data_IF_649832556889
#
_entry.id   IF_649832556889
#
_cell.length_a   1.000
_cell.length_b   1.000
_cell.length_c   1.000
_cell.angle_alpha   90.00
_cell.angle_beta   90.00
_cell.angle_gamma   90.00
#
_symmetry.space_group_name_H-M   'P 1'
#
loop_
_entity.id
_entity.type
_entity.pdbx_description
1 polymer ?
#
# COMPACT_ATOMS: atom_id res chain seq x y z
N UNK A 1 13.92 1.77 -3.98
CA UNK A 1 13.45 2.06 -2.52
C UNK A 1 12.17 2.84 -2.30
N UNK A 2 11.77 2.54 -1.73
CA UNK A 2 10.64 3.79 -1.12
C UNK A 2 10.75 4.19 0.37
N UNK A 3 11.18 5.25 0.49
CA UNK A 3 10.56 5.94 2.21
C UNK A 3 10.16 6.15 2.48
N UNK A 4 9.60 6.51 4.19
CA UNK A 4 8.51 7.82 4.34
C UNK A 4 9.39 8.21 5.35
N UNK A 5 9.08 9.59 5.23
CA UNK A 5 9.94 10.80 6.35
C UNK A 5 8.67 11.13 7.03
N UNK A 6 8.76 11.34 8.38
CA UNK A 6 8.40 11.92 9.19
C UNK A 6 8.55 13.66 9.11
N UNK A 7 7.56 14.43 9.20
CA UNK A 7 7.81 15.82 8.77
C UNK A 7 7.51 17.04 10.78
N UNK A 8 6.19 17.27 10.42
CA UNK A 8 5.78 17.64 11.74
C UNK A 8 4.57 16.79 12.44
N UNK A 9 4.24 17.01 13.54
CA UNK A 9 3.27 16.43 14.28
C UNK A 9 1.85 16.20 12.81
N UNK A 10 2.10 14.52 12.54
CA UNK A 10 0.77 14.55 11.26
C UNK A 10 0.85 14.89 10.25
N UNK A 11 2.33 14.96 9.88
CA UNK A 11 2.69 14.69 8.40
C UNK A 11 3.91 14.01 8.30
N UNK A 12 4.15 13.11 6.94
CA UNK A 12 4.90 12.22 6.30
C UNK A 12 4.58 12.59 4.67
N UNK A 13 6.26 12.51 4.10
CA UNK A 13 6.40 12.60 2.79
C UNK A 13 7.08 11.19 2.54
N UNK A 14 6.74 10.79 1.00
CA UNK A 14 7.01 9.46 0.68
C UNK A 14 8.58 10.02 -0.05
N UNK A 15 9.81 9.07 -0.22
CA UNK A 15 10.68 9.31 -1.35
C UNK A 15 11.15 8.32 -1.23
N UNK A 16 11.59 8.40 -2.99
CA UNK A 16 11.43 7.04 -3.74
C UNK A 16 12.85 7.45 -3.97
N UNK A 17 13.92 6.66 -4.31
CA UNK A 17 14.74 6.22 -4.13
C UNK A 17 15.53 5.03 -5.11
N UNK A 18 16.40 5.61 -6.26
CA UNK A 18 16.73 4.56 -7.28
C UNK A 18 18.33 4.19 -6.50
N UNK A 19 18.38 2.92 -6.26
CA UNK A 19 20.02 2.35 -6.23
C UNK A 19 20.86 2.19 -7.05
N UNK A 20 21.75 2.74 -7.40
CA UNK A 20 22.76 2.71 -8.48
C UNK A 20 23.71 1.75 -9.00
N UNK A 21 24.06 1.57 -7.79
CA UNK A 21 24.89 0.50 -7.31
C UNK A 21 25.18 0.25 -5.97
N UNK A 22 25.90 -0.58 -5.04
CA UNK A 22 25.63 -1.15 -3.64
C UNK A 22 25.74 -0.55 -3.31
N UNK A 23 26.49 0.76 -2.86
CA UNK A 23 26.90 1.80 -2.08
C UNK A 23 26.02 2.91 -2.47
N UNK A 24 26.02 3.47 -3.71
CA UNK A 24 25.05 4.80 -3.76
C UNK A 24 23.76 4.19 -4.08
N UNK A 25 23.18 5.36 -3.61
CA UNK A 25 21.40 5.36 -3.83
C UNK A 25 21.12 7.04 -4.03
N UNK A 26 20.60 7.26 -4.79
CA UNK A 26 20.22 8.48 -5.53
C UNK A 26 18.54 8.88 -5.09
N UNK A 27 18.07 10.20 -4.93
CA UNK A 27 16.48 10.23 -4.82
C UNK A 27 16.41 10.47 -6.52
N UNK A 28 15.27 9.12 -6.79
CA UNK A 28 14.83 8.80 -7.93
C UNK A 28 14.35 9.93 -8.78
N UNK A 29 14.75 9.83 -9.87
CA UNK A 29 14.29 11.94 -10.91
C UNK A 29 12.79 11.66 -10.68
N UNK A 30 12.52 12.36 -10.18
CA UNK A 30 11.38 13.56 -10.56
C UNK A 30 11.71 14.38 -11.58
N UNK A 31 10.72 14.67 -12.88
CA UNK A 31 10.63 15.35 -13.65
C UNK A 31 10.90 16.75 -12.63
N UNK A 32 11.92 17.93 -13.27
CA UNK A 32 11.59 19.39 -12.94
C UNK A 32 11.67 19.56 -11.35
N UNK A 33 12.74 19.53 -10.72
CA UNK A 33 12.89 19.79 -9.51
C UNK A 33 12.18 19.47 -8.11
N UNK A 34 11.47 19.19 -8.76
CA UNK A 34 9.92 18.57 -7.78
C UNK A 34 9.98 17.61 -6.75
N UNK A 35 10.07 17.37 -5.37
CA UNK A 35 10.02 16.12 -5.40
C UNK A 35 8.75 15.37 -5.29
N UNK A 36 8.58 13.90 -4.32
CA UNK A 36 7.61 12.45 -4.97
C UNK A 36 6.32 13.39 -4.75
N UNK A 37 6.33 14.07 -3.32
CA UNK A 37 5.13 14.69 -2.95
C UNK A 37 4.37 16.06 -3.47
N UNK A 38 5.48 16.83 -4.02
CA UNK A 38 4.77 17.88 -4.70
C UNK A 38 4.19 17.55 -6.12
N UNK A 39 4.62 16.26 -6.24
CA UNK A 39 3.86 15.51 -8.20
C UNK A 39 2.80 14.66 -7.76
N UNK A 40 2.70 14.03 -6.58
CA UNK A 40 1.42 13.02 -6.33
C UNK A 40 0.58 13.35 -5.33
N UNK A 41 0.65 14.38 -4.52
CA UNK A 41 -0.88 15.03 -4.07
C UNK A 41 -1.33 15.78 -5.14
N UNK A 42 -0.88 17.08 -5.86
CA UNK A 42 -1.75 17.58 -7.30
C UNK A 42 -2.03 16.43 -8.39
N UNK A 43 -1.24 15.51 -7.93
CA UNK A 43 -2.11 14.46 -9.46
C UNK A 43 -3.01 13.63 -8.89
N UNK A 44 -3.22 13.44 -7.34
CA UNK A 44 -4.55 12.62 -7.11
C UNK A 44 -5.74 13.83 -6.67
N UNK A 45 -5.64 15.53 -6.39
CA UNK A 45 -6.47 16.45 -6.78
C UNK A 45 -6.63 16.58 -7.91
N UNK A 46 -5.86 16.38 -9.44
CA UNK A 46 -6.22 16.35 -11.02
C UNK A 46 -7.27 15.32 -11.60
N UNK A 47 -6.96 14.18 -10.50
CA UNK A 47 -7.43 12.46 -10.61
C UNK A 47 -9.00 13.03 -10.24
N UNK A 48 -9.45 13.59 -9.29
CA UNK A 48 -10.60 13.69 -8.56
C UNK A 48 -10.49 12.54 -7.38
N UNK A 49 -9.13 11.99 -6.87
CA UNK A 49 -8.76 11.07 -5.71
C UNK A 49 -9.28 11.96 -4.93
N UNK A 50 -8.71 12.73 -4.27
CA UNK A 50 -8.78 13.98 -3.28
C UNK A 50 -9.20 15.17 -3.74
N UNK A 51 -9.89 16.00 -2.39
CA UNK A 51 -10.68 17.15 -2.93
C UNK A 51 -9.60 18.21 -2.84
N UNK A 52 -8.78 18.14 -2.03
CA UNK A 52 -7.83 19.41 -2.07
C UNK A 52 -6.21 18.44 -2.01
N UNK A 53 -5.38 19.47 -2.12
CA UNK A 53 -3.88 18.89 -1.86
C UNK A 53 -3.28 18.90 -0.32
N UNK A 54 -3.26 18.60 0.91
CA UNK A 54 -3.61 18.26 1.98
C UNK A 54 -1.93 17.70 1.96
N UNK A 55 -0.92 18.64 1.24
CA UNK A 55 0.50 17.83 1.86
C UNK A 55 1.38 18.95 2.52
N UNK A 56 0.73 19.84 3.26
CA UNK A 56 1.24 21.35 3.48
C UNK A 56 0.30 21.81 4.57
N UNK A 57 0.41 22.28 5.78
CA UNK A 57 -0.54 22.48 6.92
C UNK A 57 -0.26 24.22 6.15
N UNK A 58 -1.54 24.06 4.78
CA UNK A 58 -2.51 25.16 4.22
C UNK A 58 -3.89 24.43 4.71
N UNK A 59 -5.15 25.79 4.40
CA UNK A 59 -6.20 25.38 4.52
C UNK A 59 -7.16 24.30 5.85
N UNK A 60 -6.40 24.39 6.79
CA UNK A 60 -6.96 23.99 7.76
C UNK A 60 -6.82 22.26 7.82
N UNK A 61 -5.77 21.67 7.11
CA UNK A 61 -5.18 20.42 7.42
C UNK A 61 -4.27 20.02 8.25
N UNK A 62 -4.61 19.21 9.35
CA UNK A 62 -3.61 18.88 10.41
C UNK A 62 -3.16 17.41 9.81
N UNK A 63 -3.67 16.91 8.77
CA UNK A 63 -2.80 16.12 8.57
C UNK A 63 -2.09 15.78 7.43
N UNK A 64 -1.15 15.62 6.80
CA UNK A 64 -1.24 15.10 5.04
C UNK A 64 0.23 13.80 5.03
N UNK A 65 -0.29 12.76 5.10
CA UNK A 65 0.50 11.21 5.02
C UNK A 65 0.78 10.70 3.50
N UNK A 66 2.22 10.17 3.27
CA UNK A 66 2.35 9.50 2.17
C UNK A 66 2.52 8.39 2.97
N UNK A 67 2.09 7.50 2.50
CA UNK A 67 2.32 5.72 2.75
C UNK A 67 2.79 4.86 1.70
N UNK A 68 3.68 3.79 2.24
CA UNK A 68 4.25 2.92 1.58
C UNK A 68 2.59 1.90 1.57
N UNK A 69 2.42 0.89 0.63
CA UNK A 69 1.45 0.50 0.98
C UNK A 69 1.86 -0.98 -0.10
N UNK A 70 2.49 -1.15 -1.22
CA UNK A 70 2.86 -2.41 -1.89
C UNK A 70 3.92 -1.89 -2.73
N UNK A 71 4.62 -2.79 -3.03
CA UNK A 71 5.26 -3.14 -4.62
C UNK A 71 4.60 -4.26 -5.48
N UNK A 72 4.47 -4.05 -6.33
CA UNK A 72 3.83 -5.24 -7.48
C UNK A 72 4.76 -6.38 -7.69
N UNK A 73 4.18 -7.36 -8.22
CA UNK A 73 5.18 -8.42 -8.22
C UNK A 73 6.00 -8.41 -9.37
N UNK A 74 6.22 -7.35 -10.34
CA UNK A 74 7.03 -7.36 -11.13
C UNK A 74 7.87 -6.31 -11.15
N UNK A 75 7.81 -5.61 -9.57
CA UNK A 75 8.30 -4.10 -9.23
C UNK A 75 8.27 -2.67 -10.13
N UNK A 76 7.62 -3.14 -11.29
CA UNK A 76 7.23 -2.05 -12.22
C UNK A 76 6.42 -0.77 -11.34
N UNK A 77 5.40 -1.46 -10.82
CA UNK A 77 4.77 0.25 -9.97
C UNK A 77 4.90 -0.44 -8.41
N UNK A 78 4.73 1.07 -7.27
CA UNK A 78 4.65 1.33 -6.18
C UNK A 78 3.28 1.39 -5.93
N UNK A 79 2.64 1.28 -5.07
CA UNK A 79 1.32 2.13 -4.57
C UNK A 79 1.78 2.40 -3.07
N UNK A 80 0.99 3.69 -3.35
CA UNK A 80 1.46 4.86 -2.12
C UNK A 80 -0.04 4.95 -1.68
N UNK A 81 -0.37 4.91 -0.60
CA UNK A 81 -1.77 5.81 -0.04
C UNK A 81 -1.04 7.04 0.49
N UNK A 82 -2.06 8.07 0.42
CA UNK A 82 -2.12 9.62 0.33
C UNK A 82 -3.38 9.47 1.89
N UNK A 83 -3.29 10.25 3.22
CA UNK A 83 -4.33 10.31 4.00
C UNK A 83 -4.22 12.01 4.40
N UNK A 84 -5.29 12.27 4.22
CA UNK A 84 -4.93 14.07 4.57
C UNK A 84 -6.50 14.46 4.76
N UNK A 85 -6.22 15.96 5.66
CA UNK A 85 -7.54 16.34 6.08
C UNK A 85 -7.50 16.73 7.61
N UNK A 86 -8.83 17.24 8.04
CA UNK A 86 -8.77 17.08 9.46
C UNK A 86 -8.92 15.94 10.21
N UNK A 87 -7.80 15.26 11.59
CA UNK A 87 -8.01 14.15 12.20
C UNK A 87 -9.29 13.95 12.84
N UNK A 88 -9.89 15.40 13.34
CA UNK A 88 -10.94 15.44 14.24
C UNK A 88 -12.08 15.44 13.85
N UNK A 89 -12.26 15.79 11.85
CA UNK A 89 -13.46 16.01 11.41
C UNK A 89 -13.58 15.27 10.49
N UNK A 90 -12.64 15.35 9.02
CA UNK A 90 -12.88 14.03 7.92
C UNK A 90 -10.83 13.91 7.52
N UNK A 91 -10.71 13.06 7.95
CA UNK A 91 -9.88 12.42 7.08
C UNK A 91 -10.40 11.64 5.98
N UNK A 92 -9.64 12.69 4.42
CA UNK A 92 -9.88 11.72 3.40
C UNK A 92 -8.35 11.05 2.87
N UNK A 93 -8.52 9.72 2.16
CA UNK A 93 -7.73 8.69 1.88
C UNK A 93 -8.02 8.43 0.04
N UNK A 94 -6.80 8.34 -0.36
CA UNK A 94 -6.96 7.89 -1.78
C UNK A 94 -5.57 7.22 -1.86
N UNK A 95 -5.79 6.26 -3.03
CA UNK A 95 -4.39 5.17 -3.35
C UNK A 95 -3.69 5.76 -4.84
N UNK A 96 -2.70 5.47 -5.21
CA UNK A 96 -2.09 5.92 -6.38
C UNK A 96 -1.12 5.03 -6.70
N UNK A 97 -0.49 4.81 -7.96
CA UNK A 97 0.42 4.11 -8.25
C UNK A 97 1.33 5.08 -8.67
N UNK A 98 2.59 4.74 -8.95
CA UNK A 98 3.95 5.68 -9.12
C UNK A 98 4.82 4.08 -10.02
N UNK A 99 4.66 4.04 -11.29
CA UNK A 99 5.26 3.52 -12.58
C UNK A 99 6.69 3.82 -12.83
N UNK A 100 7.29 3.00 -12.19
CA UNK A 100 9.07 3.28 -12.11
C UNK A 100 9.80 3.23 -13.43
N UNK A 101 8.85 1.99 -14.64
CA UNK A 101 9.18 2.49 -15.77
C UNK A 101 9.28 3.65 -16.55
N UNK A 102 8.11 4.27 -16.79
CA UNK A 102 7.44 5.58 -17.30
C UNK A 102 7.85 6.70 -16.40
N UNK A 103 7.89 6.55 -14.73
CA UNK A 103 8.32 7.89 -13.82
C UNK A 103 6.89 8.11 -14.17
N UNK A 104 5.78 7.66 -14.05
CA UNK A 104 4.66 8.57 -13.92
C UNK A 104 3.77 8.42 -12.72
N UNK A 105 2.82 8.70 -12.19
CA UNK A 105 1.50 8.52 -11.36
C UNK A 105 0.21 8.09 -12.49
N UNK A 106 -0.47 7.15 -11.89
CA UNK A 106 -1.20 5.82 -12.89
C UNK A 106 -2.66 5.50 -11.57
N UNK A 107 -3.63 5.84 -12.27
CA UNK A 107 -4.51 5.51 -11.57
C UNK A 107 -5.32 4.64 -12.86
N UNK A 108 -5.35 3.18 -11.97
CA UNK A 108 -6.21 2.46 -13.16
C UNK A 108 -7.40 2.31 -12.40
N UNK A 109 -8.45 1.34 -13.49
CA UNK A 109 -9.94 1.58 -13.09
C UNK A 109 -9.92 0.77 -11.88
N UNK A 110 -8.99 0.10 -11.26
CA UNK A 110 -9.25 -0.95 -9.99
C UNK A 110 -9.09 0.41 -8.80
N UNK A 111 -7.99 1.39 -9.10
CA UNK A 111 -7.84 2.70 -8.12
C UNK A 111 -8.73 3.20 -8.19
N UNK A 112 -9.57 3.99 -9.55
CA UNK A 112 -10.46 4.49 -9.28
C UNK A 112 -11.56 4.38 -8.70
N UNK A 113 -12.25 2.72 -8.95
CA UNK A 113 -13.40 2.08 -7.91
C UNK A 113 -13.04 2.24 -6.55
N UNK A 114 -11.57 2.06 -5.97
CA UNK A 114 -11.22 1.66 -4.62
C UNK A 114 -11.04 3.28 -3.69
N UNK A 115 -10.69 4.09 -4.85
CA UNK A 115 -10.79 5.36 -4.12
C UNK A 115 -12.11 6.21 -3.87
N UNK A 116 -13.49 5.81 -5.13
CA UNK A 116 -14.71 6.23 -5.23
C UNK A 116 -15.30 6.02 -3.93
N UNK A 117 -15.03 3.97 -3.56
CA UNK A 117 -16.14 3.95 -2.78
C UNK A 117 -15.45 3.40 -1.66
N UNK A 118 -14.40 3.98 -1.10
CA UNK A 118 -13.57 3.75 0.21
C UNK A 118 -13.69 2.55 0.53
N UNK A 119 -13.69 1.32 -0.24
CA UNK A 119 -13.24 -0.14 0.80
C UNK A 119 -12.67 0.16 1.89
N UNK A 120 -12.84 -0.66 2.75
CA UNK A 120 -12.34 -0.97 4.22
C UNK A 120 -11.10 -2.13 3.64
N UNK A 121 -11.49 -2.55 2.77
CA UNK A 121 -10.33 -4.17 2.42
C UNK A 121 -9.09 -3.43 1.80
N UNK A 122 -8.00 -4.37 1.98
CA UNK A 122 -6.85 -4.00 1.61
C UNK A 122 -6.38 -4.06 0.16
N UNK A 123 -5.51 -3.20 -0.35
CA UNK A 123 -5.15 -2.90 -1.63
C UNK A 123 -3.87 -3.94 -1.79
N UNK A 124 -3.44 -4.30 -3.59
CA UNK A 124 -2.26 -4.53 -3.90
C UNK A 124 -1.87 -3.25 -5.17
N UNK A 125 -0.79 -4.01 -5.29
CA UNK A 125 -0.11 -3.09 -6.27
C UNK A 125 -0.60 -4.11 -7.66
N UNK A 126 -0.90 -3.79 -8.91
CA UNK A 126 -1.81 -4.04 -10.51
C UNK A 126 0.26 -4.29 -10.84
N UNK A 127 0.62 -5.34 -11.29
CA UNK A 127 1.94 -5.49 -11.95
C UNK A 127 1.37 -4.88 -13.50
N UNK A 128 2.35 -4.52 -14.23
CA UNK A 128 2.48 -4.44 -15.66
C UNK A 128 2.30 -4.82 -16.72
N UNK A 129 3.73 -6.17 -16.11
CA UNK A 129 3.79 -7.97 -17.02
C UNK A 129 2.38 -8.63 -16.62
N UNK A 130 2.25 -9.20 -18.00
CA UNK A 130 1.42 -10.68 -17.45
C UNK A 130 1.73 -10.95 -15.83
N UNK A 131 0.67 -11.78 -15.60
CA UNK A 131 -0.01 -12.24 -14.13
C UNK A 131 0.55 -13.88 -14.50
N UNK A 132 1.70 -14.09 -13.57
CA UNK A 132 1.70 -15.50 -13.24
C UNK A 132 1.18 -16.16 -13.46
N UNK A 133 1.45 -17.89 -14.25
CA UNK A 133 0.39 -19.45 -13.85
C UNK A 133 -0.55 -19.17 -12.38
N UNK A 134 -1.40 -19.76 -12.41
CA UNK A 134 -2.19 -19.94 -11.12
C UNK A 134 -1.25 -20.83 -10.26
N UNK A 135 -0.50 -21.63 -10.76
CA UNK A 135 -0.02 -22.90 -10.60
C UNK A 135 1.59 -22.17 -9.46
N UNK A 136 2.07 -21.22 -10.42
CA UNK A 136 3.26 -20.29 -9.44
C UNK A 136 2.60 -19.61 -8.49
N UNK A 137 1.13 -18.97 -8.58
CA UNK A 137 0.84 -18.02 -7.77
C UNK A 137 0.37 -18.75 -6.18
N UNK A 138 -0.25 -20.16 -6.13
CA UNK A 138 -0.81 -20.82 -5.41
C UNK A 138 0.70 -21.39 -4.34
N UNK A 139 1.79 -21.82 -4.85
CA UNK A 139 2.82 -22.14 -4.73
C UNK A 139 3.36 -20.86 -4.09
N UNK A 140 3.93 -19.80 -4.29
CA UNK A 140 3.76 -18.71 -3.68
C UNK A 140 3.31 -17.85 -2.29
N UNK A 141 1.59 -18.04 -2.53
CA UNK A 141 0.83 -18.26 -1.32
C UNK A 141 1.10 -19.21 -0.52
N UNK A 142 0.96 -20.05 -0.67
CA UNK A 142 1.18 -21.57 0.78
C UNK A 142 2.55 -21.48 1.18
N UNK A 143 3.64 -20.74 0.10
CA UNK A 143 5.20 -20.57 1.26
C UNK A 143 4.88 -19.29 1.87
N UNK A 144 4.26 -17.94 1.63
CA UNK A 144 3.90 -16.95 1.99
C UNK A 144 3.18 -17.20 3.41
N UNK A 145 2.00 -17.92 3.29
CA UNK A 145 0.98 -18.46 4.21
C UNK A 145 2.17 -19.07 5.80
N UNK A 146 2.68 -20.30 5.30
CA UNK A 146 4.02 -20.91 6.31
C UNK A 146 4.44 -19.86 6.49
N UNK A 147 5.37 -18.44 5.98
CA UNK A 147 5.93 -17.81 6.99
C UNK A 147 5.35 -17.20 7.77
N UNK A 148 3.91 -16.43 7.31
CA UNK A 148 2.86 -15.50 7.84
C UNK A 148 2.83 -16.26 9.62
N UNK A 149 2.52 -17.42 9.27
CA UNK A 149 1.81 -18.41 10.44
C UNK A 149 3.39 -18.12 11.56
N UNK A 150 4.47 -18.31 10.75
CA UNK A 150 5.76 -17.78 11.94
C UNK A 150 6.26 -17.20 12.53
N UNK A 151 5.63 -15.96 11.58
CA UNK A 151 6.19 -14.77 12.06
C UNK A 151 5.11 -14.40 13.25
N UNK A 152 3.63 -14.88 12.54
CA UNK A 152 2.59 -14.38 13.91
C UNK A 152 2.84 -15.23 15.35
N UNK A 153 3.45 -16.25 14.98
CA UNK A 153 3.88 -17.47 16.36
C UNK A 153 4.99 -16.43 17.61
N UNK A 154 5.85 -16.20 16.46
CA UNK A 154 7.23 -15.75 17.11
C UNK A 154 6.60 -13.94 17.95
N UNK A 155 5.81 -13.33 16.87
CA UNK A 155 5.10 -12.19 17.61
C UNK A 155 4.21 -12.36 18.44
N UNK A 156 3.77 -13.43 19.29
CA UNK A 156 2.78 -13.78 20.19
C UNK A 156 3.57 -14.36 21.17
N UNK A 157 4.80 -15.03 21.19
CA UNK A 157 5.69 -15.78 21.70
C UNK A 157 6.27 -14.72 22.55
N UNK A 158 6.66 -13.57 22.08
CA UNK A 158 7.14 -12.06 22.25
C UNK A 158 6.49 -10.95 23.40
N UNK A 159 5.38 -11.64 22.74
CA UNK A 159 4.19 -9.91 23.08
C UNK A 159 3.90 -10.34 24.83
N UNK A 160 3.95 -9.31 25.34
CA UNK A 160 3.43 -9.43 26.82
C UNK A 160 2.29 -9.74 27.00
N UNK A 161 1.48 -10.59 27.92
CA UNK A 161 0.58 -11.02 28.30
C UNK A 161 -0.99 -10.23 27.81
N UNK A 162 -1.16 -9.26 28.27
CA UNK A 162 -2.17 -8.47 28.01
C UNK A 162 -2.02 -7.93 26.62
N UNK A 163 -1.28 -7.95 25.75
CA UNK A 163 -1.09 -7.83 24.03
C UNK A 163 -1.21 -8.89 23.49
N UNK A 164 -1.78 -9.70 24.08
CA UNK A 164 -1.67 -10.58 22.95
C UNK A 164 -2.86 -10.83 22.50
N UNK A 165 -4.29 -10.18 23.46
CA UNK A 165 -5.32 -10.75 23.03
C UNK A 165 -5.71 -9.22 21.38
N UNK A 166 -4.88 -8.30 22.00
CA UNK A 166 -4.79 -7.53 21.20
C UNK A 166 -4.46 -7.70 19.47
N UNK A 167 -3.06 -8.50 19.52
CA UNK A 167 -2.24 -8.77 18.82
C UNK A 167 -3.20 -10.25 17.57
N UNK A 168 -4.20 -10.76 18.26
CA UNK A 168 -5.19 -11.96 18.32
C UNK A 168 -6.14 -11.26 16.87
N UNK A 169 -7.04 -10.27 17.81
CA UNK A 169 -8.02 -9.45 17.11
C UNK A 169 -7.64 -8.64 16.04
N UNK A 170 -5.89 -8.01 16.14
CA UNK A 170 -5.57 -7.50 14.88
C UNK A 170 -5.60 -8.65 13.57
N UNK A 171 -4.60 -9.33 13.98
CA UNK A 171 -4.88 -10.55 12.88
C UNK A 171 -6.07 -10.79 12.37
N UNK A 172 -7.07 -11.10 13.20
CA UNK A 172 -8.36 -11.47 12.50
C UNK A 172 -8.81 -10.11 11.69
N UNK A 173 -9.02 -9.05 12.15
CA UNK A 173 -9.60 -7.81 11.49
C UNK A 173 -8.04 -8.18 10.08
N UNK A 174 -7.09 -8.12 9.83
CA UNK A 174 -6.03 -7.93 8.82
C UNK A 174 -6.73 -9.10 7.71
N UNK A 175 -7.13 -10.16 8.46
CA UNK A 175 -7.64 -11.75 7.38
C UNK A 175 -8.60 -10.83 6.82
N UNK A 176 -9.62 -10.77 7.69
CA UNK A 176 -11.27 -10.11 7.30
C UNK A 176 -10.98 -9.13 6.10
N UNK A 177 -10.48 -7.97 6.30
CA UNK A 177 -9.78 -7.11 5.26
C UNK A 177 -8.89 -7.54 4.01
N UNK A 178 -8.10 -8.17 4.01
CA UNK A 178 -7.67 -9.30 3.40
C UNK A 178 -8.74 -9.66 1.93
N UNK A 179 -9.98 -10.34 3.15
CA UNK A 179 -10.70 -11.22 2.08
C UNK A 179 -11.82 -10.36 1.57
N UNK A 180 -12.14 -9.47 2.16
CA UNK A 180 -13.22 -8.20 1.23
C UNK A 180 -12.21 -7.67 0.69
N UNK A 181 -10.58 -7.20 0.07
CA UNK A 181 -10.13 -6.67 -0.58
C UNK A 181 -10.05 -7.46 -2.01
N UNK A 182 -9.73 -8.95 -1.91
CA UNK A 182 -10.27 -9.90 -2.62
C UNK A 182 -11.44 -10.02 -3.50
N UNK A 183 -12.04 -9.79 -2.72
CA UNK A 183 -13.64 -10.06 -3.03
C UNK A 183 -13.91 -8.47 -4.13
N UNK A 184 -13.12 -7.40 -3.75
CA UNK A 184 -13.50 -6.36 -4.22
C UNK A 184 -12.57 -6.27 -5.22
N UNK A 185 -11.77 -6.80 -5.45
CA UNK A 185 -10.48 -6.65 -6.41
C UNK A 185 -10.83 -7.37 -7.33
N UNK A 186 -11.59 -9.20 -7.50
CA UNK A 186 -11.92 -9.59 -8.33
C UNK A 186 -13.03 -9.48 -9.17
N UNK A 187 -14.05 -8.19 -8.47
CA UNK A 187 -15.27 -8.06 -8.70
C UNK A 187 -15.24 -7.25 -10.29
N UNK A 188 -13.66 -6.44 -10.61
CA UNK A 188 -13.47 -5.94 -11.53
C UNK A 188 -12.71 -6.82 -12.85
N UNK A 189 -12.54 -7.65 -12.98
CA UNK A 189 -12.16 -8.74 -13.95
C UNK A 189 -13.16 -9.40 -14.55
N UNK A 190 -13.10 -9.81 -15.54
CA UNK A 190 -13.46 -11.41 -16.32
C UNK A 190 -12.94 -12.63 -15.46
N UNK A 191 -13.87 -13.54 -15.58
CA UNK A 191 -14.09 -14.39 -15.00
C UNK A 191 -12.88 -15.28 -15.28
N UNK A 192 -12.00 -15.15 -16.07
CA UNK A 192 -10.76 -15.68 -16.86
C UNK A 192 -9.73 -15.74 -16.16
N UNK A 193 -9.97 -14.54 -15.41
CA UNK A 193 -8.71 -13.69 -14.77
C UNK A 193 -8.77 -13.75 -13.11
N UNK A 194 -10.09 -14.08 -12.71
CA UNK A 194 -10.37 -13.94 -11.19
C UNK A 194 -9.44 -14.65 -10.42
N UNK A 195 -9.61 -15.87 -10.49
CA UNK A 195 -8.16 -16.47 -9.84
C UNK A 195 -7.03 -16.44 -9.28
N UNK A 196 -6.63 -16.10 -11.06
CA UNK A 196 -4.94 -15.48 -10.74
C UNK A 196 -5.62 -14.44 -9.90
N UNK A 197 -5.85 -13.50 -10.46
CA UNK A 197 -6.18 -11.59 -9.66
C UNK A 197 -6.34 -11.87 -8.11
N UNK A 198 -7.45 -13.11 -7.74
CA UNK A 198 -7.18 -13.38 -6.16
C UNK A 198 -6.11 -13.37 -5.47
N UNK A 199 -5.46 -15.07 -5.98
CA UNK A 199 -4.14 -15.38 -5.64
C UNK A 199 -2.84 -14.33 -5.16
N UNK A 200 -3.06 -12.97 -6.78
CA UNK A 200 -2.26 -12.29 -6.72
C UNK A 200 -2.18 -10.99 -5.47
N UNK A 201 -3.69 -10.82 -5.12
CA UNK A 201 -3.90 -10.01 -3.70
C UNK A 201 -3.58 -10.62 -2.40
N UNK A 202 -4.02 -11.83 -2.13
CA UNK A 202 -3.58 -12.65 -1.61
C UNK A 202 -2.25 -12.79 -0.98
N UNK A 203 -1.46 -13.15 -2.17
CA UNK A 203 0.29 -13.15 -1.59
C UNK A 203 0.41 -11.56 -2.05
N UNK A 204 0.56 -10.89 -2.26
CA UNK A 204 0.93 -9.79 -2.43
C UNK A 204 0.63 -8.85 -0.55
N UNK A 205 -0.72 -9.01 -0.06
CA UNK A 205 -0.72 -8.59 1.26
C UNK A 205 -0.60 -9.07 2.05
N UNK A 206 -0.07 -10.68 1.56
CA UNK A 206 0.38 -11.17 2.99
C UNK A 206 1.98 -11.06 3.07
N UNK A 207 2.73 -11.06 1.87
CA UNK A 207 4.07 -10.18 1.79
C UNK A 207 3.98 -9.31 2.66
N UNK A 208 3.26 -8.33 2.47
CA UNK A 208 3.27 -7.04 2.95
C UNK A 208 3.36 -6.90 4.37
N UNK A 209 1.98 -8.14 5.66
CA UNK A 209 1.77 -8.49 6.70
C UNK A 209 3.07 -9.32 7.34
N UNK A 210 3.46 -9.69 6.05
CA UNK A 210 4.85 -10.38 6.87
C UNK A 210 6.09 -9.26 6.79
N UNK A 211 6.10 -8.81 6.22
CA UNK A 211 7.27 -7.00 6.93
C UNK A 211 7.02 -5.96 7.82
N UNK A 212 5.63 -6.15 8.22
CA UNK A 212 5.30 -5.32 9.35
C UNK A 212 6.15 -5.71 10.50
N UNK A 213 6.83 -4.69 10.98
CA UNK A 213 7.53 -5.06 12.40
C UNK A 213 6.55 -5.66 13.70
N UNK A 214 7.29 -6.39 14.14
CA UNK A 214 6.36 -7.11 15.64
C UNK A 214 6.18 -5.94 16.26
N UNK A 215 6.09 -5.18 16.75
CA UNK A 215 5.71 -3.94 17.58
C UNK A 215 4.49 -3.25 17.31
N UNK A 216 3.92 -3.22 15.59
CA UNK A 216 2.70 -2.67 14.84
C UNK A 216 1.90 -3.91 14.59
N UNK A 217 2.05 -5.13 15.05
CA UNK A 217 0.93 -6.46 15.21
C UNK A 217 -0.49 -6.35 15.42
N UNK A 218 -0.44 -5.22 16.65
CA UNK A 218 -1.76 -4.99 17.29
C UNK A 218 -2.26 -3.80 16.53
N UNK A 219 -1.95 -3.09 15.25
CA UNK A 219 -2.17 -1.93 14.34
C UNK A 219 -3.26 -2.53 13.54
#
# INVERSE_FOLDING_TARGET
IFGTRKMAHGFSNGDLFHRVDPQHVEIAPTQEDQSFNDRVWPYCVKQSALKANYSAEEDGADTGLTDFVAWSLDSNRLLVQLRGGDRHKTLHACYVYFNTRTRTFEMTDYLRKLNKTKSSGLACAEPTDPIPSEADLKTRLDTLDRQLNKKYADVIAQSEKDRVSLVREAQRNWIKHRDEGARFYVSLFPEAEKERRRLQLLGDVTAARIEVPPEQWEL
#
